data_IF_809133957666
#
_entry.id   IF_809133957666
#
_cell.length_a   1.000
_cell.length_b   1.000
_cell.length_c   1.000
_cell.angle_alpha   90.00
_cell.angle_beta   90.00
_cell.angle_gamma   90.00
#
_symmetry.space_group_name_H-M   'P 1'
#
loop_
_entity.id
_entity.type
_entity.pdbx_description
1 polymer ?
#
# COMPACT_ATOMS: atom_id res chain seq x y z
N UNK A 1 -27.01 -0.04 -12.63
CA UNK A 1 -25.92 -0.43 -12.10
C UNK A 1 -24.13 -0.27 -12.94
N UNK A 2 -22.97 0.33 -12.52
CA UNK A 2 -21.96 0.33 -13.26
C UNK A 2 -20.98 -1.05 -13.82
N UNK A 3 -20.30 -1.30 -14.71
CA UNK A 3 -19.82 -1.82 -15.19
C UNK A 3 -18.33 -2.50 -14.25
N UNK A 4 -18.18 -4.26 -13.88
CA UNK A 4 -16.97 -4.40 -12.94
C UNK A 4 -15.68 -4.33 -13.65
N UNK A 5 -15.44 -2.79 -14.40
CA UNK A 5 -13.74 -2.61 -15.37
C UNK A 5 -13.21 -3.35 -14.01
N UNK A 6 -12.95 -2.73 -12.92
CA UNK A 6 -11.73 -2.76 -11.47
C UNK A 6 -11.86 -3.99 -11.69
N UNK A 7 -12.63 -4.98 -11.52
CA UNK A 7 -12.40 -6.33 -11.39
C UNK A 7 -11.82 -7.11 -12.11
N UNK A 8 -11.83 -6.77 -13.78
CA UNK A 8 -10.96 -6.97 -15.03
C UNK A 8 -9.81 -6.67 -14.78
N UNK A 9 -9.42 -5.51 -14.79
CA UNK A 9 -8.39 -4.58 -14.66
C UNK A 9 -7.26 -5.79 -13.41
N UNK A 10 -7.70 -5.66 -12.27
CA UNK A 10 -7.20 -6.51 -11.15
C UNK A 10 -6.48 -7.84 -11.80
N UNK A 11 -7.75 -8.41 -12.33
CA UNK A 11 -7.24 -9.62 -13.03
C UNK A 11 -6.34 -10.19 -14.10
N UNK A 12 -6.62 -9.04 -14.72
CA UNK A 12 -5.97 -8.84 -15.91
C UNK A 12 -4.23 -8.55 -15.29
N UNK A 13 -3.88 -7.70 -14.46
CA UNK A 13 -2.67 -7.38 -13.81
C UNK A 13 -2.25 -8.93 -13.15
N UNK A 14 -3.37 -9.33 -12.66
CA UNK A 14 -2.10 -10.79 -11.77
C UNK A 14 -1.92 -11.96 -12.90
N UNK A 15 -2.64 -11.95 -14.09
CA UNK A 15 -2.10 -12.76 -14.86
C UNK A 15 -0.84 -12.38 -15.69
N UNK A 16 -1.12 -11.17 -15.54
CA UNK A 16 -0.01 -10.35 -16.68
C UNK A 16 1.86 -10.66 -15.56
N UNK A 17 1.41 -10.61 -14.39
CA UNK A 17 2.66 -10.58 -13.33
C UNK A 17 2.79 -12.33 -13.17
N UNK A 18 1.84 -13.06 -12.70
CA UNK A 18 2.32 -14.08 -13.19
C UNK A 18 2.38 -14.94 -13.92
N UNK A 19 2.74 -14.45 -15.68
CA UNK A 19 3.18 -14.81 -16.96
C UNK A 19 4.59 -13.78 -17.13
N UNK A 20 4.80 -12.99 -16.81
CA UNK A 20 6.08 -12.33 -16.38
C UNK A 20 7.24 -12.92 -15.64
N UNK A 21 6.25 -13.29 -14.42
CA UNK A 21 7.40 -13.89 -13.84
C UNK A 21 8.01 -15.52 -13.81
N UNK A 22 6.90 -16.52 -14.61
CA UNK A 22 7.18 -17.58 -15.73
C UNK A 22 7.81 -17.52 -16.81
N UNK A 23 7.90 -16.35 -17.67
CA UNK A 23 8.75 -16.21 -18.50
C UNK A 23 10.19 -15.46 -17.74
N UNK A 24 10.81 -14.57 -16.73
CA UNK A 24 11.62 -14.38 -15.90
C UNK A 24 12.09 -15.89 -15.17
N UNK A 25 11.31 -16.70 -15.00
CA UNK A 25 11.91 -17.73 -14.21
C UNK A 25 12.36 -19.16 -15.27
N UNK A 26 11.91 -19.09 -16.66
CA UNK A 26 12.65 -19.72 -17.67
C UNK A 26 13.51 -19.15 -18.07
N UNK A 27 13.71 -17.89 -18.56
CA UNK A 27 15.34 -17.46 -18.88
C UNK A 27 16.46 -17.58 -17.54
N UNK A 28 15.89 -17.52 -16.67
CA UNK A 28 16.90 -17.58 -14.78
C UNK A 28 16.89 -19.30 -15.23
N UNK A 29 16.27 -19.81 -15.54
CA UNK A 29 16.49 -21.73 -15.70
C UNK A 29 17.32 -22.03 -16.77
N UNK A 30 17.40 -21.20 -18.13
CA UNK A 30 18.11 -21.40 -18.97
C UNK A 30 19.80 -20.72 -19.36
N UNK A 31 19.61 -19.27 -18.44
CA UNK A 31 20.85 -18.83 -17.90
C UNK A 31 21.40 -19.76 -16.73
N UNK A 32 21.14 -21.06 -15.91
CA UNK A 32 21.97 -21.99 -14.74
C UNK A 32 21.45 -21.02 -13.68
N UNK A 33 20.43 -20.56 -13.27
CA UNK A 33 20.51 -19.53 -12.31
C UNK A 33 19.43 -19.65 -11.35
N UNK A 34 19.69 -21.18 -10.75
CA UNK A 34 18.83 -21.20 -9.90
C UNK A 34 18.41 -20.98 -8.36
N UNK A 35 19.02 -19.97 -7.83
CA UNK A 35 18.47 -19.35 -6.43
C UNK A 35 17.61 -17.97 -7.26
N UNK A 36 18.10 -17.18 -8.13
CA UNK A 36 17.34 -16.30 -8.85
C UNK A 36 15.93 -16.92 -9.46
N UNK A 37 15.63 -17.81 -9.87
CA UNK A 37 14.78 -18.36 -10.29
C UNK A 37 13.92 -18.96 -9.24
N UNK A 38 14.22 -19.62 -7.74
CA UNK A 38 13.68 -19.99 -7.28
C UNK A 38 13.04 -18.76 -5.91
N UNK A 39 13.77 -17.48 -5.73
CA UNK A 39 13.24 -16.22 -5.46
C UNK A 39 12.12 -15.86 -6.31
N UNK A 40 12.41 -15.52 -7.42
CA UNK A 40 11.51 -15.18 -8.58
C UNK A 40 9.98 -15.78 -8.13
N UNK A 41 9.88 -17.20 -8.39
CA UNK A 41 8.64 -18.04 -8.13
C UNK A 41 8.42 -18.04 -6.85
N UNK A 42 9.33 -17.76 -5.60
CA UNK A 42 8.95 -17.64 -4.32
C UNK A 42 7.71 -16.45 -4.15
N UNK A 43 8.29 -15.32 -4.50
CA UNK A 43 7.70 -13.96 -4.65
C UNK A 43 6.44 -14.03 -5.47
N UNK A 44 6.38 -15.07 -6.77
CA UNK A 44 4.87 -15.06 -7.14
C UNK A 44 3.91 -15.55 -6.42
N UNK A 45 4.18 -16.93 -5.99
CA UNK A 45 3.62 -18.18 -5.32
C UNK A 45 2.83 -17.77 -3.73
N UNK A 46 3.73 -16.85 -3.22
CA UNK A 46 3.02 -16.53 -1.87
C UNK A 46 2.11 -15.57 -1.96
N UNK A 47 2.24 -14.41 -3.30
CA UNK A 47 0.98 -13.74 -2.73
C UNK A 47 -0.13 -14.47 -3.84
N UNK A 48 0.52 -14.90 -4.64
CA UNK A 48 -0.66 -16.10 -5.20
C UNK A 48 -1.78 -16.88 -4.66
N UNK A 49 -1.11 -17.83 -3.38
CA UNK A 49 -1.43 -18.38 -1.86
C UNK A 49 -2.42 -17.31 -1.64
N UNK A 50 -1.68 -15.99 -1.19
CA UNK A 50 -2.56 -15.29 -0.07
C UNK A 50 -3.94 -14.91 -0.91
N UNK A 51 -3.63 -14.62 -2.02
CA UNK A 51 -5.21 -13.99 -3.17
C UNK A 51 -5.99 -14.99 -3.10
N UNK A 52 -5.65 -16.31 -3.60
CA UNK A 52 -6.81 -17.58 -3.57
C UNK A 52 -7.46 -17.42 -1.98
N UNK A 53 -6.45 -18.08 -1.04
CA UNK A 53 -7.00 -17.97 0.41
C UNK A 53 -7.98 -16.95 1.03
N UNK A 54 -7.61 -15.43 0.81
CA UNK A 54 -8.65 -14.31 0.98
C UNK A 54 -10.15 -14.64 0.07
N UNK A 55 -9.69 -14.68 -1.18
CA UNK A 55 -11.08 -14.63 -1.78
C UNK A 55 -11.92 -15.97 -1.50
N UNK A 56 -11.45 -16.95 -1.35
CA UNK A 56 -11.74 -18.38 -0.49
C UNK A 56 -12.90 -17.76 0.82
N UNK A 57 -11.98 -17.09 1.46
CA UNK A 57 -12.93 -16.50 2.82
C UNK A 57 -13.52 -15.77 2.66
N UNK A 58 -13.47 -14.91 1.76
CA UNK A 58 -14.80 -13.66 1.45
C UNK A 58 -15.90 -13.86 1.30
N UNK A 59 -15.85 -14.85 -0.22
CA UNK A 59 -16.97 -15.73 -0.84
C UNK A 59 -17.43 -16.75 0.35
N UNK A 60 -17.36 -17.04 1.48
CA UNK A 60 -17.53 -18.30 2.32
C UNK A 60 -16.96 -19.62 1.75
N UNK A 61 -16.89 -19.76 0.49
CA UNK A 61 -16.75 -21.21 -0.23
C UNK A 61 -15.99 -22.75 0.34
N UNK A 62 -15.46 -22.23 1.56
CA UNK A 62 -15.28 -23.89 2.06
C UNK A 62 -16.48 -24.12 2.98
N UNK A 63 -17.93 -23.21 3.23
CA UNK A 63 -18.76 -23.43 3.99
C UNK A 63 -20.27 -23.77 2.89
N UNK A 64 -19.84 -23.46 1.38
CA UNK A 64 -21.09 -24.04 0.48
C UNK A 64 -21.34 -24.99 -0.37
N UNK A 65 -19.71 -25.78 -0.03
CA UNK A 65 -19.98 -27.02 -0.53
C UNK A 65 -19.64 -27.01 -2.17
N UNK A 66 -18.91 -26.28 -2.56
CA UNK A 66 -18.73 -26.21 -4.04
C UNK A 66 -17.02 -26.54 -4.18
N UNK A 67 -17.12 -27.68 -4.00
CA UNK A 67 -15.53 -28.52 -4.63
C UNK A 67 -14.81 -28.11 -5.57
N UNK A 68 -15.54 -27.76 -6.67
CA UNK A 68 -15.52 -27.19 -8.08
C UNK A 68 -14.46 -26.01 -7.85
N UNK A 69 -14.81 -25.31 -7.40
CA UNK A 69 -14.38 -23.98 -7.17
C UNK A 69 -13.42 -24.08 -6.49
N UNK A 70 -13.62 -24.82 -5.38
CA UNK A 70 -12.05 -25.05 -4.14
C UNK A 70 -11.13 -25.54 -4.87
N UNK A 71 -11.49 -26.69 -5.75
CA UNK A 71 -10.61 -26.79 -7.14
C UNK A 71 -9.50 -26.25 -7.76
N UNK A 72 -10.21 -25.56 -8.27
CA UNK A 72 -9.91 -24.21 -9.32
C UNK A 72 -9.41 -23.04 -8.34
N UNK A 73 -9.81 -22.71 -6.80
CA UNK A 73 -8.77 -21.93 -6.12
C UNK A 73 -7.25 -22.61 -6.08
N UNK A 74 -7.19 -23.98 -6.02
CA UNK A 74 -6.17 -24.74 -5.34
C UNK A 74 -4.96 -24.72 -6.97
N UNK A 75 -5.35 -24.96 -7.96
CA UNK A 75 -5.31 -24.34 -9.35
C UNK A 75 -4.63 -23.13 -9.71
N UNK A 76 -5.02 -22.46 -8.58
CA UNK A 76 -4.14 -20.71 -8.81
C UNK A 76 -5.49 -20.08 -9.88
N UNK A 77 -6.33 -20.45 -10.21
CA UNK A 77 -7.61 -20.12 -11.31
C UNK A 77 -8.65 -19.19 -10.41
N UNK A 78 -8.42 -19.41 -9.40
CA UNK A 78 -9.81 -18.44 -8.25
C UNK A 78 -9.67 -17.32 -8.88
N UNK A 79 -8.90 -16.53 -8.80
CA UNK A 79 -9.38 -15.06 -9.99
C UNK A 79 -9.81 -14.79 -10.72
N UNK A 80 -10.08 -15.82 -11.75
CA UNK A 80 -10.24 -15.57 -12.98
C UNK A 80 -12.07 -16.07 -13.30
N UNK A 81 -12.34 -17.32 -12.37
CA UNK A 81 -13.28 -17.81 -11.97
C UNK A 81 -14.22 -16.77 -11.37
N UNK A 82 -13.80 -16.24 -10.51
CA UNK A 82 -14.66 -14.92 -9.86
C UNK A 82 -14.81 -13.71 -10.47
N UNK A 83 -14.12 -13.65 -11.60
CA UNK A 83 -13.82 -12.56 -12.29
C UNK A 83 -15.40 -13.04 -13.32
N UNK A 84 -15.55 -13.84 -13.64
CA UNK A 84 -16.62 -14.85 -14.83
C UNK A 84 -17.11 -14.51 -14.23
N UNK A 85 -17.63 -15.10 -12.67
CA UNK A 85 -18.78 -14.98 -11.88
C UNK A 85 -19.69 -13.72 -12.12
N UNK A 86 -18.44 -12.54 -11.48
CA UNK A 86 -18.98 -11.22 -11.10
C UNK A 86 -19.68 -10.56 -12.94
N UNK A 87 -19.05 -11.24 -13.81
CA UNK A 87 -19.48 -10.49 -14.78
C UNK A 87 -21.05 -11.54 -15.39
N UNK A 88 -21.00 -12.80 -14.93
CA UNK A 88 -22.30 -13.39 -14.96
C UNK A 88 -23.42 -12.50 -14.02
N UNK A 89 -22.65 -11.97 -13.28
CA UNK A 89 -24.21 -11.56 -12.35
C UNK A 89 -24.41 -10.16 -12.93
N UNK A 90 -23.33 -9.37 -13.70
CA UNK A 90 -23.83 -8.09 -13.63
C UNK A 90 -24.29 -8.31 -15.39
N UNK A 91 -24.38 -9.55 -16.16
CA UNK A 91 -25.06 -9.76 -17.10
C UNK A 91 -26.52 -10.29 -17.01
N UNK A 92 -26.88 -11.08 -15.95
CA UNK A 92 -28.42 -11.32 -15.60
C UNK A 92 -29.08 -10.24 -14.25
N UNK A 93 -28.39 -9.24 -14.22
CA UNK A 93 -29.30 -8.36 -13.59
C UNK A 93 -30.13 -7.52 -14.98
N UNK A 94 -31.71 -7.85 -14.51
CA UNK A 94 -32.58 -7.10 -15.13
C UNK A 94 -33.50 -8.29 -15.95
N UNK A 95 -32.71 -9.66 -15.74
CA UNK A 95 -33.29 -10.69 -16.40
C UNK A 95 -34.21 -11.76 -15.82
N UNK A 96 -33.67 -11.52 -14.43
CA UNK A 96 -34.19 -12.24 -13.61
C UNK A 96 -34.41 -11.34 -12.11
N UNK A 97 -35.78 -11.40 -11.83
CA UNK A 97 -36.51 -10.54 -10.70
C UNK A 97 -35.88 -11.38 -9.33
N UNK A 98 -35.73 -10.09 -8.77
CA UNK A 98 -35.36 -10.22 -7.28
C UNK A 98 -36.01 -10.63 -6.20
N UNK A 99 -36.17 -11.74 -5.08
CA UNK A 99 -37.09 -11.98 -4.54
C UNK A 99 -36.96 -10.61 -3.26
N UNK A 100 -35.98 -10.56 -2.51
CA UNK A 100 -35.31 -9.63 -1.69
C UNK A 100 -34.39 -8.60 -2.30
N UNK A 101 -34.27 -7.42 -0.77
CA UNK A 101 -34.03 -6.54 -1.19
C UNK A 101 -32.89 -6.43 -0.24
N UNK A 102 -31.66 -6.06 0.11
CA UNK A 102 -30.79 -5.73 1.66
C UNK A 102 -30.85 -4.61 1.59
N UNK A 103 -31.66 -4.09 2.66
CA UNK A 103 -31.09 -2.73 3.41
C UNK A 103 -29.76 -2.09 3.89
N UNK A 104 -28.97 -1.12 2.94
CA UNK A 104 -27.68 -0.55 3.14
C UNK A 104 -28.05 0.46 4.34
N UNK A 105 -27.34 0.47 4.85
CA UNK A 105 -27.09 1.96 5.82
C UNK A 105 -25.97 2.43 6.31
N UNK A 106 -26.24 3.65 5.09
CA UNK A 106 -24.66 4.55 5.23
C UNK A 106 -25.11 5.98 5.51
N UNK A 107 -23.94 6.10 6.71
CA UNK A 107 -24.38 7.94 7.58
C UNK A 107 -23.94 8.67 6.09
N UNK A 108 -24.27 9.56 5.90
CA UNK A 108 -23.72 10.48 4.68
C UNK A 108 -22.95 11.81 5.79
N UNK A 109 -21.71 12.44 5.62
CA UNK A 109 -21.12 13.18 5.64
C UNK A 109 -21.91 14.56 6.32
N UNK A 110 -21.94 15.20 7.69
CA UNK A 110 -22.67 15.95 7.55
C UNK A 110 -21.64 17.50 7.16
N UNK A 111 -22.73 18.44 5.99
CA UNK A 111 -22.45 18.89 5.52
C UNK A 111 -22.85 20.51 6.35
N UNK A 112 -23.87 20.67 7.51
CA UNK A 112 -23.70 21.77 8.38
C UNK A 112 -24.06 21.21 9.68
N UNK A 113 -23.90 19.97 9.69
CA UNK A 113 -24.41 19.39 11.30
C UNK A 113 -25.37 18.16 11.76
N UNK A 114 -25.98 17.94 10.81
CA UNK A 114 -26.15 16.48 10.99
C UNK A 114 -25.97 15.54 10.36
N UNK A 115 -25.75 14.44 10.69
CA UNK A 115 -25.43 13.15 9.88
C UNK A 115 -26.92 12.68 9.68
N UNK A 116 -27.21 12.68 7.92
CA UNK A 116 -27.98 12.13 7.80
C UNK A 116 -27.86 10.94 7.28
N UNK A 117 -28.78 9.84 8.17
CA UNK A 117 -28.58 8.06 7.74
C UNK A 117 -29.79 7.87 6.32
N UNK A 118 -28.92 7.51 5.17
CA UNK A 118 -29.17 7.16 3.82
C UNK A 118 -29.67 5.65 3.79
N UNK A 119 -30.60 5.34 3.90
CA UNK A 119 -30.77 3.96 3.90
C UNK A 119 -30.79 3.56 2.52
N UNK A 120 -30.49 3.03 1.71
CA UNK A 120 -30.21 2.67 0.58
C UNK A 120 -30.61 1.05 0.59
N UNK A 121 -31.96 0.88 -0.16
CA UNK A 121 -32.26 -0.15 -0.78
C UNK A 121 -31.36 -0.47 -1.81
N UNK A 122 -30.61 -1.88 -1.89
CA UNK A 122 -29.64 -2.32 -2.46
C UNK A 122 -30.02 -3.81 -2.94
N UNK A 123 -29.90 -4.25 -4.53
CA UNK A 123 -30.51 -5.69 -4.63
C UNK A 123 -29.43 -6.68 -4.93
N UNK A 124 -30.06 -7.72 -4.50
CA UNK A 124 -29.25 -8.73 -4.05
C UNK A 124 -27.64 -9.25 -4.68
N UNK A 125 -27.72 -8.74 -6.19
CA UNK A 125 -27.27 -8.85 -7.37
C UNK A 125 -26.10 -7.71 -7.04
N UNK A 126 -26.53 -6.30 -6.92
CA UNK A 126 -25.93 -5.44 -6.52
C UNK A 126 -24.92 -5.52 -5.25
N UNK A 127 -25.40 -6.07 -3.98
CA UNK A 127 -24.59 -6.61 -2.59
C UNK A 127 -23.63 -7.51 -3.47
N UNK A 128 -24.22 -8.44 -3.98
CA UNK A 128 -22.89 -9.55 -4.57
C UNK A 128 -21.61 -8.53 -5.28
N UNK A 129 -22.11 -7.94 -6.29
CA UNK A 129 -20.99 -7.66 -7.12
C UNK A 129 -20.11 -6.13 -5.92
N UNK A 130 -20.99 -5.76 -5.32
CA UNK A 130 -20.12 -4.83 -4.18
C UNK A 130 -19.01 -5.86 -3.19
N UNK A 131 -19.58 -7.09 -2.97
CA UNK A 131 -18.56 -7.72 -2.19
C UNK A 131 -17.35 -8.43 -3.21
N UNK A 132 -17.94 -8.79 -4.24
CA UNK A 132 -16.47 -8.61 -4.95
C UNK A 132 -15.90 -7.61 -5.61
N UNK A 133 -16.36 -6.30 -5.81
CA UNK A 133 -15.23 -5.76 -6.17
C UNK A 133 -14.66 -5.25 -4.84
N UNK A 134 -15.32 -5.46 -3.36
CA UNK A 134 -14.22 -5.31 -2.18
C UNK A 134 -12.92 -6.54 -2.11
N UNK A 135 -13.43 -7.26 -2.36
CA UNK A 135 -12.50 -9.06 -2.38
C UNK A 135 -11.35 -8.26 -3.50
N UNK A 136 -11.80 -8.34 -4.79
CA UNK A 136 -10.72 -7.90 -5.47
C UNK A 136 -9.94 -6.34 -5.46
N UNK A 137 -10.18 -5.55 -4.39
CA UNK A 137 -9.67 -4.32 -4.51
C UNK A 137 -9.03 -4.98 -3.12
N UNK A 138 -9.07 -5.52 -2.13
CA UNK A 138 -8.30 -6.33 -1.47
C UNK A 138 -7.06 -7.59 -1.78
N UNK A 139 -7.83 -8.15 -2.66
CA UNK A 139 -6.19 -8.83 -3.40
C UNK A 139 -5.80 -8.22 -4.14
N UNK A 140 -5.82 -7.20 -4.96
CA UNK A 140 -5.13 -6.38 -5.43
C UNK A 140 -3.62 -5.94 -4.65
N UNK A 141 -4.02 -5.23 -3.99
CA UNK A 141 -3.10 -5.06 -2.84
C UNK A 141 -2.47 -6.09 -2.40
N UNK A 142 -2.66 -7.60 -2.07
CA UNK A 142 -2.21 -8.40 -1.27
C UNK A 142 -0.85 -8.67 -2.37
N UNK A 143 -0.98 -8.66 -3.74
CA UNK A 143 -0.45 -9.00 -5.25
C UNK A 143 0.52 -8.11 -5.36
N UNK A 144 0.16 -6.36 -5.17
CA UNK A 144 1.37 -5.26 -5.80
C UNK A 144 2.19 -5.40 -4.31
N UNK A 145 1.77 -5.84 -3.42
CA UNK A 145 3.32 -5.43 -2.26
C UNK A 145 3.91 -6.67 -1.69
N UNK A 146 3.13 -7.73 -2.25
CA UNK A 146 4.04 -9.16 -1.07
C UNK A 146 4.75 -9.88 -2.92
N UNK A 147 3.87 -9.39 -4.15
CA UNK A 147 4.58 -10.09 -5.24
C UNK A 147 5.84 -9.16 -6.09
N UNK A 148 4.56 -7.81 -6.49
CA UNK A 148 5.28 -7.20 -7.46
C UNK A 148 6.41 -5.94 -6.26
N UNK A 149 6.35 -5.78 -5.61
CA UNK A 149 7.88 -4.88 -4.61
C UNK A 149 8.63 -5.87 -4.21
N UNK A 150 8.83 -6.90 -4.23
CA UNK A 150 10.02 -7.73 -3.96
C UNK A 150 10.36 -8.08 -5.38
N UNK A 151 9.51 -8.30 -6.08
CA UNK A 151 10.26 -9.25 -7.79
C UNK A 151 10.61 -7.79 -8.10
N UNK A 152 10.21 -6.39 -8.28
CA UNK A 152 10.52 -4.84 -8.61
C UNK A 152 11.75 -4.95 -7.83
N UNK A 153 12.02 -5.03 -6.47
CA UNK A 153 13.55 -5.08 -6.12
C UNK A 153 14.53 -5.95 -6.40
N UNK A 154 13.82 -7.09 -6.59
CA UNK A 154 14.96 -8.05 -7.52
C UNK A 154 15.49 -7.83 -8.81
N UNK A 155 14.17 -7.20 -9.94
CA UNK A 155 14.44 -7.01 -11.06
C UNK A 155 15.40 -5.63 -11.26
N UNK A 156 14.81 -4.62 -10.64
CA UNK A 156 15.97 -3.58 -10.68
C UNK A 156 17.66 -4.12 -10.07
N UNK A 157 17.85 -5.13 -8.88
CA UNK A 157 18.73 -5.57 -8.67
C UNK A 157 19.65 -6.60 -10.17
N UNK A 158 18.76 -6.91 -10.80
CA UNK A 158 19.27 -7.46 -12.29
C UNK A 158 19.12 -6.66 -13.28
N UNK A 159 18.55 -5.53 -13.56
CA UNK A 159 18.12 -4.78 -14.46
C UNK A 159 19.47 -3.59 -14.94
N UNK A 160 20.39 -3.85 -14.13
CA UNK A 160 21.85 -3.46 -13.99
C UNK A 160 22.31 -3.88 -15.20
N UNK A 161 21.50 -5.93 -15.67
CA UNK A 161 21.87 -5.54 -17.02
C UNK A 161 20.74 -6.03 -17.94
N UNK A 162 19.75 -5.96 -17.91
CA UNK A 162 18.75 -6.26 -19.16
C UNK A 162 17.09 -5.61 -18.99
N UNK A 163 16.78 -4.73 -19.53
CA UNK A 163 15.32 -4.31 -19.84
C UNK A 163 14.22 -3.36 -19.50
N UNK A 164 14.84 -1.98 -19.44
CA UNK A 164 13.64 -1.01 -18.43
C UNK A 164 12.38 -1.38 -18.83
N UNK A 165 11.67 -1.79 -19.72
CA UNK A 165 9.87 -1.98 -19.44
C UNK A 165 9.43 -2.53 -18.73
N UNK A 166 9.98 -3.78 -18.20
CA UNK A 166 9.09 -4.75 -17.26
C UNK A 166 8.82 -3.94 -15.81
N UNK A 167 10.10 -3.13 -15.94
CA UNK A 167 10.36 -2.33 -14.31
C UNK A 167 9.26 -1.24 -14.52
N UNK A 168 9.12 -0.29 -15.37
CA UNK A 168 7.98 0.54 -15.34
C UNK A 168 6.61 -0.25 -15.04
N UNK A 169 6.50 -1.19 -15.98
CA UNK A 169 5.61 -2.03 -15.60
C UNK A 169 4.93 -2.69 -13.86
N UNK A 170 6.08 -2.63 -13.70
CA UNK A 170 6.19 -3.46 -11.72
C UNK A 170 5.87 -1.83 -10.97
N UNK A 171 6.62 -1.22 -11.33
CA UNK A 171 6.65 0.14 -10.55
C UNK A 171 4.67 0.62 -10.92
N UNK A 172 4.82 0.74 -12.07
CA UNK A 172 2.82 1.19 -12.16
C UNK A 172 2.60 0.09 -11.34
N UNK A 173 2.94 -1.21 -11.53
CA UNK A 173 1.45 -2.24 -10.72
C UNK A 173 1.56 -1.96 -9.25
N UNK A 174 3.03 -1.62 -8.60
CA UNK A 174 3.15 -1.07 -7.32
C UNK A 174 2.31 0.23 -6.94
N UNK A 175 2.60 0.84 -7.33
CA UNK A 175 1.71 2.32 -7.51
C UNK A 175 0.87 2.61 -7.36
N UNK A 176 -0.03 1.75 -7.87
CA UNK A 176 -1.41 1.04 -8.44
C UNK A 176 -2.23 0.69 -7.24
N UNK A 177 -1.53 -0.63 -6.89
CA UNK A 177 -1.89 -1.80 -5.21
C UNK A 177 -1.77 -0.28 -4.06
N UNK A 178 -0.66 0.37 -4.10
CA UNK A 178 -0.63 1.61 -2.94
C UNK A 178 -1.82 2.71 -2.88
N UNK A 179 -2.18 2.74 -4.38
CA UNK A 179 -3.53 3.97 -4.28
C UNK A 179 -4.37 2.96 -3.65
N UNK A 180 -5.05 1.68 -3.96
CA UNK A 180 -5.94 1.14 -4.16
C UNK A 180 -5.93 0.58 -2.65
N UNK A 181 -4.57 0.49 -2.31
CA UNK A 181 -4.67 0.21 -0.49
C UNK A 181 -4.87 1.42 0.30
N UNK A 182 -4.11 2.58 0.21
CA UNK A 182 -5.16 3.82 0.66
C UNK A 182 -6.13 3.92 0.71
N UNK A 183 -7.00 4.18 -0.66
CA UNK A 183 -8.19 4.29 -0.39
C UNK A 183 -9.49 2.89 0.35
N UNK A 184 -9.28 1.98 -0.19
CA UNK A 184 -9.46 0.65 0.97
C UNK A 184 -9.74 0.97 2.38
N UNK A 185 -8.24 1.85 2.68
CA UNK A 185 -7.52 1.87 4.23
C UNK A 185 -8.89 3.34 4.49
N UNK A 186 -8.83 4.15 3.86
CA UNK A 186 -9.93 4.90 3.97
C UNK A 186 -11.28 4.43 4.16
N UNK A 187 -11.29 4.17 3.33
CA UNK A 187 -13.22 3.33 3.22
C UNK A 187 -13.16 1.98 4.39
N UNK A 188 -12.17 1.70 4.92
CA UNK A 188 -12.37 0.90 5.67
C UNK A 188 -12.60 1.08 7.32
N UNK A 189 -11.36 2.37 7.37
CA UNK A 189 -11.42 3.10 8.72
C UNK A 189 -12.91 4.16 8.76
N UNK A 190 -13.63 4.48 7.40
CA UNK A 190 -14.78 4.93 7.89
C UNK A 190 -15.83 4.09 7.02
N UNK A 191 -16.06 2.82 7.54
CA UNK A 191 -17.12 2.39 6.69
C UNK A 191 -18.29 2.66 7.19
N UNK A 192 -18.67 3.66 8.31
CA UNK A 192 -20.28 3.84 8.32
C UNK A 192 -20.30 5.04 7.55
N UNK A 193 -19.63 5.25 7.00
CA UNK A 193 -19.66 6.90 6.27
C UNK A 193 -19.87 6.55 4.66
N UNK A 194 -20.39 7.05 3.86
CA UNK A 194 -20.16 7.36 2.38
C UNK A 194 -18.80 8.18 1.95
N UNK A 195 -17.81 7.58 1.79
CA UNK A 195 -16.64 7.95 1.46
C UNK A 195 -16.41 8.31 -0.59
N UNK A 196 -16.67 9.20 -0.62
CA UNK A 196 -16.77 10.06 -2.45
C UNK A 196 -15.55 10.56 -2.12
N UNK A 197 -14.48 10.03 -3.08
CA UNK A 197 -12.43 10.94 -3.07
C UNK A 197 -13.06 11.36 -4.21
N UNK A 198 -12.36 12.69 -4.11
CA UNK A 198 -12.47 13.63 -5.05
C UNK A 198 -11.20 13.00 -6.00
N UNK A 199 -11.54 13.37 -7.46
CA UNK A 199 -10.14 13.28 -8.33
C UNK A 199 -8.92 13.65 -8.11
N UNK A 200 -8.91 15.42 -7.61
CA UNK A 200 -7.27 15.34 -7.15
C UNK A 200 -6.93 14.42 -5.65
N UNK A 201 -7.63 14.19 -4.83
CA UNK A 201 -7.27 13.22 -3.80
C UNK A 201 -6.27 11.64 -4.54
N UNK A 202 -6.82 11.47 -5.66
CA UNK A 202 -6.23 10.66 -6.22
C UNK A 202 -5.09 10.86 -6.85
N UNK A 203 -4.84 11.94 -7.25
CA UNK A 203 -3.17 12.56 -8.08
C UNK A 203 -2.56 12.98 -6.59
N UNK A 204 -3.41 13.31 -5.41
CA UNK A 204 -2.20 13.52 -4.93
C UNK A 204 -1.86 12.31 -3.57
N UNK A 205 -2.64 11.54 -3.72
CA UNK A 205 -2.11 10.22 -3.19
C UNK A 205 -1.49 9.09 -4.51
N UNK A 206 -0.97 9.54 -5.54
CA UNK A 206 -0.52 8.88 -6.36
C UNK A 206 0.70 9.21 -6.10
N UNK A 207 1.28 10.90 -6.14
CA UNK A 207 2.23 11.37 -6.10
C UNK A 207 3.06 11.07 -4.83
N UNK A 208 2.29 11.04 -3.98
CA UNK A 208 2.81 10.93 -2.33
C UNK A 208 3.33 9.00 -2.55
N UNK A 209 2.24 8.49 -3.35
CA UNK A 209 3.20 6.54 -2.88
C UNK A 209 4.14 6.73 -3.90
N UNK A 210 4.23 6.94 -5.30
CA UNK A 210 5.22 6.95 -6.27
C UNK A 210 6.17 7.74 -5.67
N UNK A 211 6.55 8.64 -4.76
CA UNK A 211 8.15 8.99 -4.53
C UNK A 211 8.29 8.09 -3.12
N UNK A 212 7.17 8.12 -1.96
CA UNK A 212 7.57 7.30 -1.19
C UNK A 212 8.46 5.73 -1.86
N UNK A 213 7.84 4.63 -2.63
CA UNK A 213 7.85 3.69 -2.78
C UNK A 213 9.28 3.51 -3.63
N UNK A 214 9.20 4.56 -4.73
CA UNK A 214 10.13 4.66 -5.70
C UNK A 214 11.46 4.69 -4.96
N UNK A 215 11.35 5.82 -4.07
CA UNK A 215 13.06 6.33 -3.28
C UNK A 215 13.30 4.93 -2.34
N UNK A 216 12.22 4.41 -2.37
CA UNK A 216 12.69 2.91 -1.39
C UNK A 216 13.27 1.94 -1.64
N UNK A 217 12.70 1.83 -3.10
CA UNK A 217 13.33 0.62 -3.98
C UNK A 217 14.38 0.98 -3.93
N UNK A 218 14.66 2.30 -4.93
CA UNK A 218 16.23 2.68 -5.47
C UNK A 218 17.18 2.44 -4.16
N UNK A 219 16.48 3.26 -2.92
CA UNK A 219 17.79 2.77 -1.41
C UNK A 219 17.87 1.37 -1.11
N UNK A 220 17.05 0.59 -1.36
CA UNK A 220 17.57 -0.87 -1.40
C UNK A 220 18.14 -1.57 -2.18
N UNK A 221 17.93 -1.17 -3.36
CA UNK A 221 18.99 -1.56 -4.48
C UNK A 221 20.39 -1.07 -4.58
N UNK A 222 20.18 0.00 -4.48
CA UNK A 222 21.69 0.63 -4.47
C UNK A 222 22.23 0.22 -3.18
N UNK A 223 21.97 -0.07 -1.86
CA UNK A 223 22.39 -0.83 -0.76
C UNK A 223 23.01 -1.96 -1.20
N UNK A 224 22.15 -3.26 -2.01
CA UNK A 224 21.98 -4.35 -2.53
C UNK A 224 23.60 -4.44 -3.22
N UNK A 225 23.74 -3.39 -4.59
CA UNK A 225 24.84 -3.06 -4.68
C UNK A 225 26.06 -3.36 -4.55
N UNK A 226 26.55 -2.69 -2.83
CA UNK A 226 27.43 -2.81 -1.96
C UNK A 226 27.78 -4.18 -1.24
N UNK A 227 27.00 -4.35 -0.48
CA UNK A 227 26.76 -4.97 0.55
C UNK A 227 25.42 -5.90 0.24
N UNK A 228 25.67 -6.78 -0.82
CA UNK A 228 24.67 -8.06 -1.59
C UNK A 228 24.49 -9.06 0.03
N UNK A 229 24.77 -9.42 1.29
CA UNK A 229 24.80 -10.30 2.21
C UNK A 229 23.38 -9.49 3.00
N UNK A 230 24.06 -8.29 3.20
CA UNK A 230 23.75 -7.71 4.40
C UNK A 230 22.10 -6.95 3.89
N UNK A 231 21.81 -7.04 3.14
CA UNK A 231 20.39 -6.50 2.33
C UNK A 231 19.49 -7.34 3.13
N UNK A 232 19.81 -8.93 2.97
CA UNK A 232 19.05 -9.76 3.65
C UNK A 232 18.16 -9.87 5.30
N UNK A 233 19.45 -9.53 6.22
CA UNK A 233 18.98 -8.66 7.77
C UNK A 233 18.53 -7.95 7.98
N UNK A 234 18.61 -6.82 6.99
CA UNK A 234 18.17 -5.57 7.35
C UNK A 234 16.59 -5.75 6.90
N UNK A 235 16.32 -6.25 5.59
CA UNK A 235 15.04 -6.43 4.98
C UNK A 235 14.04 -7.41 6.24
N UNK A 236 14.99 -8.25 6.30
CA UNK A 236 14.44 -9.17 7.66
C UNK A 236 13.81 -9.05 8.59
N UNK A 237 15.21 -8.28 9.45
CA UNK A 237 14.51 -7.35 10.65
C UNK A 237 13.24 -6.21 10.46
N UNK A 238 13.54 -5.39 9.63
CA UNK A 238 12.35 -4.77 9.31
C UNK A 238 10.79 -5.37 9.63
N UNK A 239 10.76 -6.34 8.77
CA UNK A 239 9.37 -7.24 8.43
C UNK A 239 9.20 -8.02 9.64
N UNK A 240 10.20 -8.40 10.25
CA UNK A 240 9.75 -8.92 11.80
C UNK A 240 9.22 -7.86 12.74
N UNK A 241 10.34 -6.57 13.02
CA UNK A 241 9.84 -5.86 13.57
C UNK A 241 7.94 -4.92 13.51
N UNK A 242 7.61 -5.26 12.19
CA UNK A 242 6.39 -4.78 11.60
C UNK A 242 5.56 -5.63 11.89
N UNK A 243 5.81 -7.15 11.60
CA UNK A 243 5.27 -8.16 11.98
C UNK A 243 4.91 -8.48 13.56
N UNK A 244 5.62 -8.76 14.41
CA UNK A 244 6.02 -8.64 16.14
C UNK A 244 4.90 -7.50 17.01
N UNK A 245 5.16 -6.22 15.60
CA UNK A 245 4.79 -5.44 17.03
C UNK A 245 3.16 -5.12 17.17
N UNK A 246 2.33 -5.74 16.27
CA UNK A 246 0.61 -5.72 16.78
C UNK A 246 0.49 -7.08 17.47
N UNK A 247 1.56 -7.92 17.68
CA UNK A 247 0.92 -9.22 18.53
C UNK A 247 1.65 -8.81 19.96
N UNK A 248 2.83 -7.98 20.03
CA UNK A 248 3.50 -7.73 21.52
C UNK A 248 2.30 -7.12 21.83
N UNK A 249 1.43 -6.19 21.12
CA UNK A 249 0.71 -5.02 21.86
C UNK A 249 -0.72 -6.38 22.24
N UNK A 250 -0.99 -6.80 20.88
CA UNK A 250 -2.21 -7.98 21.76
C UNK A 250 -2.05 -9.09 22.89
N UNK A 251 -0.50 -9.02 23.16
CA UNK A 251 -0.25 -10.09 24.41
C UNK A 251 0.40 -9.22 25.94
N UNK A 252 0.37 -8.31 25.65
CA UNK A 252 0.52 -7.34 26.80
C UNK A 252 -0.89 -6.54 27.36
N UNK A 253 -2.11 -6.43 26.18
CA UNK A 253 -3.20 -6.14 26.44
C UNK A 253 -4.09 -7.55 27.44
N UNK A 254 -3.87 -9.08 27.46
CA UNK A 254 -4.41 -10.00 27.64
C UNK A 254 -6.05 -10.25 27.04
N UNK A 255 -6.23 -9.63 26.20
CA UNK A 255 -7.54 -9.54 25.61
C UNK A 255 -7.76 -10.80 25.14
N UNK A 256 -9.28 -11.50 25.30
CA UNK A 256 -9.63 -12.39 24.17
C UNK A 256 -10.06 -12.40 22.66
N UNK A 257 -9.35 -13.36 22.28
CA UNK A 257 -9.53 -13.35 20.82
C UNK A 257 -10.99 -12.76 19.99
N UNK A 258 -11.04 -12.14 19.19
CA UNK A 258 -12.02 -11.50 18.18
C UNK A 258 -13.82 -12.44 18.33
N UNK A 259 -14.60 -12.65 18.77
CA UNK A 259 -15.66 -13.38 18.76
C UNK A 259 -16.38 -13.02 17.79
N UNK A 260 -16.40 -12.42 16.79
CA UNK A 260 -16.90 -12.26 15.61
C UNK A 260 -16.23 -13.55 14.06
N UNK A 261 -15.30 -13.56 14.57
CA UNK A 261 -14.14 -14.55 13.60
C UNK A 261 -14.80 -16.04 14.23
N UNK A 262 -14.74 -15.90 15.29
CA UNK A 262 -14.76 -17.37 15.71
C UNK A 262 -15.56 -18.22 15.48
N UNK A 263 -16.78 -17.36 15.63
CA UNK A 263 -18.44 -17.41 14.87
C UNK A 263 -18.76 -18.12 14.18
N UNK A 264 -17.56 -18.17 12.93
CA UNK A 264 -17.41 -18.56 11.97
C UNK A 264 -16.57 -19.54 11.54
N UNK A 265 -15.26 -19.52 12.42
CA UNK A 265 -14.14 -20.59 12.30
C UNK A 265 -13.68 -21.22 13.35
N UNK A 266 -13.34 -22.29 13.44
CA UNK A 266 -12.53 -23.02 14.54
C UNK A 266 -11.28 -21.90 15.03
N UNK A 267 -10.99 -21.93 16.08
CA UNK A 267 -9.83 -21.17 16.82
C UNK A 267 -8.55 -21.28 16.07
N UNK A 268 -8.25 -22.35 15.55
CA UNK A 268 -6.79 -22.41 15.04
C UNK A 268 -7.31 -21.38 13.31
N UNK A 269 -8.32 -21.55 12.29
CA UNK A 269 -8.72 -20.93 11.52
C UNK A 269 -8.76 -19.22 12.00
N UNK A 270 -9.17 -18.71 12.50
CA UNK A 270 -8.89 -17.44 13.58
C UNK A 270 -7.30 -16.77 13.32
N UNK A 271 -6.91 -17.95 14.54
CA UNK A 271 -5.24 -17.24 14.42
C UNK A 271 -4.90 -17.59 12.75
N UNK A 272 -4.85 -18.69 12.37
CA UNK A 272 -4.56 -18.31 10.62
C UNK A 272 -4.53 -17.14 9.72
N UNK A 273 -5.34 -16.68 9.90
CA UNK A 273 -6.25 -15.66 9.34
C UNK A 273 -5.78 -14.37 9.94
N UNK A 274 -5.64 -14.17 11.38
CA UNK A 274 -4.40 -13.11 11.92
C UNK A 274 -2.81 -12.96 11.66
N UNK A 275 -2.35 -14.20 11.57
CA UNK A 275 -1.60 -14.30 10.95
C UNK A 275 -1.21 -13.68 9.50
N UNK A 276 -2.07 -14.26 8.69
CA UNK A 276 -2.51 -13.57 7.33
C UNK A 276 -2.55 -12.44 7.12
N UNK A 277 -3.14 -11.66 7.75
CA UNK A 277 -3.36 -10.16 7.69
C UNK A 277 -2.22 -9.65 8.69
N UNK A 278 -1.73 -9.82 9.56
CA UNK A 278 0.17 -9.54 10.29
C UNK A 278 0.53 -9.36 9.13
N UNK A 279 1.21 -10.74 8.20
CA UNK A 279 1.76 -10.80 7.79
C UNK A 279 1.34 -9.78 6.55
N UNK A 280 0.15 -9.41 5.85
CA UNK A 280 0.19 -8.68 5.03
C UNK A 280 0.29 -7.17 5.48
N UNK A 281 -0.09 -6.85 6.19
CA UNK A 281 -0.05 -5.83 7.40
C UNK A 281 1.91 -5.30 7.17
N UNK A 282 2.82 -6.32 7.36
CA UNK A 282 4.28 -5.93 7.82
C UNK A 282 4.51 -5.94 6.39
N UNK A 283 4.20 -7.01 5.45
CA UNK A 283 4.47 -6.53 3.63
C UNK A 283 4.16 -5.04 3.16
N UNK A 284 3.27 -4.68 3.50
CA UNK A 284 2.76 -3.23 3.21
C UNK A 284 3.62 -2.24 3.90
N UNK A 285 3.61 -2.46 5.09
CA UNK A 285 4.29 -1.30 5.92
C UNK A 285 5.93 -1.60 5.86
N UNK A 286 6.41 -2.23 5.12
CA UNK A 286 7.96 -2.79 4.59
C UNK A 286 7.98 -1.67 3.64
N UNK A 287 7.21 -1.30 3.23
CA UNK A 287 7.66 -0.10 1.48
C UNK A 287 6.46 1.00 1.94
N UNK A 288 5.59 1.15 2.59
CA UNK A 288 5.11 2.29 2.71
C UNK A 288 3.79 2.12 3.71
N UNK A 289 4.00 3.06 4.19
CA UNK A 289 2.68 3.44 5.48
C UNK A 289 1.47 2.75 5.15
N UNK A 290 0.89 1.83 6.01
CA UNK A 290 -0.35 1.45 5.60
C UNK A 290 -1.84 2.58 6.65
N UNK A 291 -2.02 3.33 5.76
CA UNK A 291 -3.21 4.40 6.46
C UNK A 291 -4.10 3.45 7.69
N UNK A 292 -4.25 2.11 7.77
CA UNK A 292 -4.62 1.86 8.66
C UNK A 292 -3.87 0.72 9.58
N UNK A 293 -4.12 0.63 10.85
CA UNK A 293 -2.94 0.20 11.91
C UNK A 293 -4.11 -1.06 12.82
N UNK A 294 -3.38 -1.93 12.01
CA UNK A 294 -4.08 -3.19 12.72
C UNK A 294 -4.07 -3.39 14.47
N UNK A 295 -5.13 -3.45 15.42
CA UNK A 295 -4.95 -3.60 16.43
C UNK A 295 -5.94 -4.75 17.07
N UNK A 296 -5.08 -6.28 16.93
CA UNK A 296 -5.73 -7.36 17.23
C UNK A 296 -6.76 -7.22 18.67
N UNK A 297 -6.76 -6.24 19.21
CA UNK A 297 -7.56 -6.52 20.45
C UNK A 297 -8.90 -5.86 20.21
N UNK A 298 -9.14 -4.83 19.44
CA UNK A 298 -10.72 -4.32 18.91
C UNK A 298 -11.14 -5.17 17.87
N UNK A 299 -12.72 -5.27 17.89
CA UNK A 299 -13.28 -6.15 17.59
C UNK A 299 -13.42 -6.11 15.78
N UNK A 300 -12.87 -4.91 15.72
CA UNK A 300 -12.93 -4.28 14.10
C UNK A 300 -11.68 -4.24 13.49
N UNK A 301 -10.66 -4.87 14.60
CA UNK A 301 -9.11 -5.24 14.63
C UNK A 301 -8.36 -3.76 14.12
N UNK A 302 -8.92 -2.51 13.82
CA UNK A 302 -8.80 -1.42 13.20
C UNK A 302 -8.89 -0.06 14.09
N UNK A 303 -7.45 0.18 14.50
CA UNK A 303 -7.56 1.46 15.01
C UNK A 303 -8.42 2.82 14.40
N UNK A 304 -9.49 3.14 15.00
CA UNK A 304 -10.22 4.49 14.67
C UNK A 304 -9.99 5.47 14.84
N UNK A 305 -8.99 5.87 16.03
CA UNK A 305 -8.51 6.71 16.02
C UNK A 305 -7.09 6.95 15.48
N UNK A 306 -7.00 8.32 14.84
CA UNK A 306 -6.28 8.76 13.59
C UNK A 306 -4.93 9.28 14.94
N UNK A 307 -3.98 8.88 15.01
CA UNK A 307 -3.00 9.04 15.84
C UNK A 307 -1.53 10.04 15.28
N UNK A 308 -1.84 11.52 15.04
CA UNK A 308 -0.80 11.79 14.06
C UNK A 308 0.70 11.46 15.10
N UNK A 309 0.86 11.37 16.01
CA UNK A 309 2.76 11.19 16.49
C UNK A 309 2.78 9.36 15.90
N UNK A 310 1.83 8.84 16.01
CA UNK A 310 2.80 6.77 15.32
C UNK A 310 3.09 7.26 13.54
N UNK A 311 1.95 8.24 13.26
CA UNK A 311 2.36 8.65 11.50
C UNK A 311 4.04 9.49 11.48
N UNK A 312 4.08 10.50 12.29
CA UNK A 312 5.02 11.05 12.19
C UNK A 312 6.37 10.51 12.67
N UNK A 313 6.04 8.99 13.82
CA UNK A 313 7.31 8.65 14.15
C UNK A 313 8.17 7.93 12.95
N UNK A 314 6.92 6.85 12.34
CA UNK A 314 7.18 6.39 11.37
C UNK A 314 7.84 6.69 10.04
N UNK A 315 7.17 8.03 9.81
CA UNK A 315 8.08 8.62 8.85
C UNK A 315 9.39 8.98 8.83
N UNK A 316 9.57 9.67 10.28
CA UNK A 316 10.85 9.97 10.45
C UNK A 316 11.56 8.21 10.65
N UNK A 317 11.65 7.67 11.45
CA UNK A 317 12.43 6.17 11.47
C UNK A 317 12.63 6.25 9.78
N UNK A 318 11.60 5.83 9.01
CA UNK A 318 12.14 5.46 7.79
C UNK A 318 13.05 6.68 6.78
N UNK A 319 12.55 7.70 7.38
CA UNK A 319 13.56 8.96 6.69
C UNK A 319 14.94 8.62 7.00
N UNK A 320 14.88 8.03 8.79
CA UNK A 320 16.17 8.09 9.34
C UNK A 320 17.21 6.66 8.25
N UNK A 321 16.10 5.78 8.68
CA UNK A 321 16.44 4.28 7.64
C UNK A 321 17.31 4.80 6.18
N UNK A 322 16.45 5.20 5.81
CA UNK A 322 16.63 5.54 3.98
C UNK A 322 18.33 6.44 4.01
N UNK A 323 18.38 7.12 4.93
CA UNK A 323 19.43 7.73 4.86
C UNK A 323 20.61 7.14 5.41
N UNK A 324 19.92 6.32 6.54
CA UNK A 324 21.61 5.25 7.09
C UNK A 324 22.17 4.67 5.75
N UNK A 325 20.96 3.99 5.30
CA UNK A 325 21.50 2.74 4.13
C UNK A 325 22.35 3.84 3.33
N UNK A 326 21.54 4.98 2.64
CA UNK A 326 22.61 5.86 1.56
C UNK A 326 24.14 5.95 1.84
N UNK A 327 23.89 6.35 3.32
CA UNK A 327 25.21 6.53 4.39
C UNK A 327 25.99 5.46 3.75
N UNK A 328 25.73 4.27 4.02
CA UNK A 328 26.67 3.28 4.33
C UNK A 328 26.92 3.22 2.67
N UNK A 329 26.11 3.43 1.90
CA UNK A 329 26.06 2.40 0.49
C UNK A 329 27.60 3.58 -0.10
N UNK A 330 27.35 5.66 0.37
CA UNK A 330 28.01 6.24 -0.06
C UNK A 330 29.30 5.99 0.72
N UNK A 331 29.72 5.28 1.76
CA UNK A 331 31.05 5.36 2.67
C UNK A 331 31.58 3.91 1.83
N UNK A 332 31.30 2.96 1.31
CA UNK A 332 31.66 1.80 0.31
C UNK A 332 31.52 1.56 -0.69
N UNK A 333 31.12 2.35 -0.98
CA UNK A 333 30.72 3.10 -3.22
C UNK A 333 31.87 2.45 -3.41
N UNK A 334 32.35 2.07 -4.72
CA UNK A 334 33.61 1.59 -5.34
C UNK A 334 33.71 2.52 -6.69
N UNK A 335 34.79 3.19 -6.69
CA UNK A 335 35.36 4.18 -7.55
C UNK A 335 34.91 4.11 -9.10
N UNK A 336 33.80 3.43 -9.64
CA UNK A 336 33.28 3.20 -10.68
C UNK A 336 31.96 4.42 -10.26
N UNK A 337 31.05 4.78 -9.36
CA UNK A 337 30.11 5.28 -8.63
C UNK A 337 30.87 7.23 -8.71
N UNK A 338 32.04 7.36 -8.88
CA UNK A 338 33.09 8.29 -8.56
C UNK A 338 32.20 9.32 -10.11
N UNK A 339 31.96 8.57 -11.26
CA UNK A 339 31.69 8.94 -12.35
C UNK A 339 30.09 9.93 -12.46
N UNK A 340 29.59 9.26 -12.02
CA UNK A 340 27.97 10.05 -11.26
C UNK A 340 28.16 10.74 -10.19
N UNK A 341 27.68 12.03 -10.24
CA UNK A 341 27.87 13.11 -9.13
C UNK A 341 27.43 12.13 -8.21
N UNK A 342 27.92 11.49 -7.19
CA UNK A 342 27.31 10.89 -5.91
C UNK A 342 26.74 11.57 -4.94
N UNK A 343 26.85 12.47 -4.43
CA UNK A 343 26.54 13.20 -3.92
C UNK A 343 25.08 13.81 -4.28
N UNK A 344 24.88 14.13 -5.49
CA UNK A 344 23.84 15.02 -6.51
C UNK A 344 22.78 13.64 -6.29
N UNK A 345 23.60 12.59 -6.30
CA UNK A 345 22.21 11.01 -6.27
C UNK A 345 21.61 11.14 -5.04
N UNK A 346 22.39 10.70 -3.93
CA UNK A 346 22.01 11.10 -2.89
C UNK A 346 20.92 12.27 -2.19
N UNK A 347 21.29 13.31 -2.42
CA UNK A 347 20.72 14.33 -2.27
C UNK A 347 19.36 14.57 -3.25
N UNK A 348 18.96 13.84 -4.58
CA UNK A 348 18.12 13.80 -4.91
C UNK A 348 17.25 12.59 -4.08
N UNK A 349 17.50 11.63 -4.16
CA UNK A 349 16.86 10.82 -3.41
C UNK A 349 15.96 11.14 -1.97
N UNK A 350 16.80 12.03 -0.75
CA UNK A 350 16.57 12.59 0.25
C UNK A 350 15.40 13.51 0.04
N UNK A 351 15.58 14.16 -1.16
CA UNK A 351 14.52 15.21 -1.95
C UNK A 351 13.63 14.74 -2.42
N UNK A 352 13.45 13.59 -2.75
CA UNK A 352 12.35 12.91 -3.16
C UNK A 352 11.56 12.56 -2.18
N UNK A 353 12.19 11.81 -0.93
CA UNK A 353 11.61 11.07 0.13
C UNK A 353 10.49 12.46 1.02
N UNK A 354 11.52 13.94 0.89
CA UNK A 354 10.63 14.93 1.29
C UNK A 354 9.87 14.97 0.74
N UNK A 355 9.31 15.27 -0.66
CA UNK A 355 8.74 15.81 -1.80
C UNK A 355 7.25 14.50 -1.39
N UNK A 356 7.78 13.28 -0.96
CA UNK A 356 6.62 12.48 -0.72
C UNK A 356 5.92 12.54 0.62
N UNK A 357 6.94 13.37 1.81
CA UNK A 357 6.14 13.82 2.97
C UNK A 357 5.10 14.89 2.22
N UNK A 358 5.59 15.86 1.78
CA UNK A 358 5.26 17.19 1.24
C UNK A 358 3.55 16.95 0.84
N UNK A 359 3.30 15.94 -0.19
CA UNK A 359 1.92 15.34 -0.95
C UNK A 359 1.44 15.07 0.29
N UNK A 360 2.01 13.96 1.08
CA UNK A 360 1.13 13.34 2.02
C UNK A 360 0.77 14.57 3.11
N UNK A 361 1.17 15.40 3.83
CA UNK A 361 0.92 16.75 4.06
C UNK A 361 -0.10 17.29 3.66
N UNK A 362 0.10 17.77 2.51
CA UNK A 362 -1.19 18.52 1.12
C UNK A 362 -2.39 17.28 1.24
N UNK A 363 -2.10 16.23 1.19
CA UNK A 363 -3.05 15.41 1.19
C UNK A 363 -4.29 15.02 2.50
N UNK A 364 -3.56 15.12 3.33
CA UNK A 364 -4.41 15.28 4.99
C UNK A 364 -5.04 16.44 5.25
N UNK A 365 -4.07 17.73 4.69
CA UNK A 365 -4.85 19.13 5.03
C UNK A 365 -5.85 19.56 4.01
N UNK A 366 -5.88 19.01 2.63
CA UNK A 366 -6.60 19.72 1.54
C UNK A 366 -7.44 18.82 0.89
N UNK A 367 -7.07 17.32 0.73
CA UNK A 367 -7.53 15.92 -0.12
C UNK A 367 -8.60 15.17 0.81
N UNK A 368 -7.87 15.38 2.02
CA UNK A 368 -8.67 14.24 2.92
C UNK A 368 -10.23 14.15 2.99
N UNK A 369 -10.91 13.09 2.70
CA UNK A 369 -12.61 13.05 2.68
C UNK A 369 -13.13 13.88 3.83
N UNK A 370 -12.37 12.75 4.95
CA UNK A 370 -13.31 13.18 6.23
C UNK A 370 -12.53 14.23 7.18
N UNK A 371 -11.87 15.44 6.39
CA UNK A 371 -11.64 16.37 7.23
C UNK A 371 -12.03 16.93 8.45
N UNK A 372 -13.52 17.12 8.33
CA UNK A 372 -14.29 17.82 9.22
C UNK A 372 -14.35 16.50 10.27
N UNK A 373 -14.42 15.25 10.40
CA UNK A 373 -14.54 14.80 11.34
C UNK A 373 -13.47 14.72 12.48
N UNK A 374 -11.91 15.64 11.95
CA UNK A 374 -10.42 15.64 12.78
C UNK A 374 -10.48 17.16 13.75
N UNK A 375 -10.82 16.24 15.27
CA UNK A 375 -11.09 17.04 15.99
C UNK A 375 -9.93 18.19 16.86
N UNK A 376 -8.95 17.53 16.03
CA UNK A 376 -7.38 18.29 16.34
C UNK A 376 -6.64 18.77 14.95
N UNK A 377 -6.44 19.69 15.12
CA UNK A 377 -5.55 20.57 13.73
C UNK A 377 -4.28 19.80 13.48
N UNK A 378 -3.76 18.96 12.66
CA UNK A 378 -2.58 18.38 12.14
C UNK A 378 -1.48 19.45 12.74
N UNK A 379 -1.31 20.54 12.64
CA UNK A 379 -0.57 21.46 13.56
C UNK A 379 -0.27 21.17 14.78
N UNK A 380 -1.18 20.90 15.76
CA UNK A 380 -1.11 20.38 17.10
C UNK A 380 -0.40 19.26 17.62
N UNK A 381 -0.70 18.19 16.44
CA UNK A 381 -0.48 17.15 16.67
C UNK A 381 1.13 16.92 16.30
N UNK A 382 1.77 17.59 15.16
CA UNK A 382 3.16 17.90 14.80
C UNK A 382 3.81 18.73 15.88
N UNK A 383 2.90 19.63 16.08
CA UNK A 383 3.86 20.63 17.19
C UNK A 383 3.83 19.93 18.95
N UNK A 384 2.79 19.14 19.45
CA UNK A 384 3.21 17.81 19.95
C UNK A 384 4.42 17.03 20.07
N UNK A 385 4.79 16.69 19.02
CA UNK A 385 5.95 15.87 18.37
C UNK A 385 7.46 16.56 18.65
N UNK A 386 7.39 18.29 18.31
CA UNK A 386 8.50 18.54 18.59
C UNK A 386 8.39 19.23 19.45
N UNK A 387 7.82 19.06 20.72
CA UNK A 387 7.39 19.74 22.31
C UNK A 387 8.54 18.33 22.81
N UNK A 388 7.65 17.25 22.48
CA UNK A 388 8.52 16.39 22.72
C UNK A 388 10.15 16.03 22.59
N UNK A 389 10.39 16.30 21.56
CA UNK A 389 11.89 16.29 21.41
C UNK A 389 12.48 17.49 21.74
N UNK A 390 11.60 18.74 21.75
CA UNK A 390 12.43 19.87 22.42
C UNK A 390 12.10 19.92 24.13
N UNK A 391 11.59 18.59 24.97
CA UNK A 391 11.61 18.72 26.56
C UNK A 391 12.23 17.95 26.94
N UNK A 392 13.72 16.78 25.97
CA UNK A 392 14.48 16.64 26.19
C UNK A 392 15.36 17.29 25.75
N UNK A 393 15.47 19.11 25.73
CA UNK A 393 16.24 20.24 25.81
C UNK A 393 15.92 20.85 27.13
N UNK A 394 14.66 20.80 27.46
CA UNK A 394 14.40 21.88 28.21
C UNK A 394 13.55 21.67 29.94
N UNK A 395 15.15 21.20 30.43
CA UNK A 395 14.33 21.36 32.24
C UNK A 395 14.31 22.80 32.65
N UNK A 396 14.01 23.65 32.08
CA UNK A 396 13.60 25.37 32.48
C UNK A 396 12.47 25.62 32.23
N UNK A 397 11.59 25.90 33.35
CA UNK A 397 10.54 27.39 34.08
C UNK A 397 9.41 28.32 33.06
N UNK A 398 8.39 27.99 33.03
CA UNK A 398 7.29 28.25 32.16
C UNK A 398 7.06 29.95 32.39
N UNK A 399 6.83 31.00 31.35
CA UNK A 399 5.50 31.82 31.31
C UNK A 399 4.60 32.16 29.74
N UNK A 400 3.63 32.63 29.97
CA UNK A 400 3.31 33.33 28.93
C UNK A 400 2.46 33.02 27.91
N UNK A 401 1.03 32.77 27.52
CA UNK A 401 -0.04 32.75 25.99
C UNK A 401 -0.13 34.65 25.90
N UNK A 402 0.00 35.30 24.64
CA UNK A 402 -1.91 36.00 24.93
C UNK A 402 -2.50 35.32 23.28
N UNK A 403 -3.83 35.25 23.76
CA UNK A 403 -4.61 34.79 23.00
C UNK A 403 -5.01 36.34 21.86
N UNK A 404 -5.15 35.94 20.63
CA UNK A 404 -5.35 36.94 19.18
C UNK A 404 -6.36 36.31 18.28
N UNK A 405 -7.58 36.50 18.40
CA UNK A 405 -8.66 35.84 17.46
C UNK A 405 -7.92 37.14 16.53
N UNK A 406 -8.01 36.59 14.86
CA UNK A 406 -8.36 37.26 13.87
C UNK A 406 -8.91 36.62 12.56
N UNK A 407 -10.19 37.13 12.17
CA UNK A 407 -10.74 36.52 11.42
C UNK A 407 -10.09 36.65 9.96
N UNK A 408 -10.07 35.80 8.80
CA UNK A 408 -9.72 36.55 7.51
C UNK A 408 -10.10 34.93 6.30
N UNK A 409 -11.13 35.36 5.49
CA UNK A 409 -11.65 35.03 4.27
C UNK A 409 -10.54 33.65 3.18
N UNK A 410 -11.31 32.72 2.85
CA UNK A 410 -10.37 32.10 2.13
C UNK A 410 -10.60 32.58 0.95
N UNK A 411 -8.97 32.31 0.21
CA UNK A 411 -8.33 32.48 -1.49
C UNK A 411 -9.29 31.29 -2.04
N UNK A 412 -9.61 31.43 -3.43
CA UNK A 412 -9.48 30.34 -4.51
C UNK A 412 -7.99 30.12 -4.95
N UNK A 413 -7.84 28.77 -4.99
CA UNK A 413 -6.54 28.65 -5.96
C UNK A 413 -7.13 28.20 -7.36
N UNK A 414 -6.66 28.93 -8.51
CA UNK A 414 -6.76 28.52 -9.90
C UNK A 414 -5.51 27.45 -10.14
N UNK A 415 -5.61 26.10 -10.19
CA UNK A 415 -4.61 25.26 -10.66
C UNK A 415 -4.31 25.12 -11.54
N UNK A 416 -2.67 25.49 -11.89
CA UNK A 416 -1.99 25.75 -13.72
C UNK A 416 -2.11 24.38 -13.64
N UNK A 417 -2.81 23.58 -14.55
CA UNK A 417 -2.04 22.37 -15.44
C UNK A 417 -0.88 22.47 -16.01
N UNK A 418 0.11 23.12 -16.49
CA UNK A 418 1.25 23.09 -16.96
C UNK A 418 2.29 22.98 -15.67
N UNK A 419 1.98 22.87 -14.34
CA UNK A 419 2.51 21.98 -13.44
C UNK A 419 2.96 20.72 -13.19
N UNK A 420 1.83 20.43 -13.37
CA UNK A 420 1.18 18.56 -13.46
C UNK A 420 2.11 17.98 -15.01
N UNK A 421 2.27 18.29 -15.78
CA UNK A 421 3.05 17.86 -16.83
C UNK A 421 4.44 17.78 -16.76
N UNK A 422 5.13 18.99 -15.93
CA UNK A 422 6.30 19.01 -15.71
C UNK A 422 6.96 18.09 -14.50
N UNK A 423 5.75 17.44 -13.45
CA UNK A 423 6.21 16.95 -12.36
C UNK A 423 5.79 15.41 -12.71
N UNK A 424 4.99 14.97 -13.95
CA UNK A 424 5.36 14.09 -14.87
C UNK A 424 6.36 13.60 -15.65
N UNK A 425 7.22 14.89 -16.63
CA UNK A 425 8.39 14.89 -16.88
C UNK A 425 9.44 14.46 -15.96
N UNK A 426 9.62 15.35 -14.80
CA UNK A 426 10.56 14.90 -13.98
C UNK A 426 10.54 13.47 -13.26
N UNK A 427 9.52 13.12 -13.15
CA UNK A 427 8.95 12.03 -13.05
C UNK A 427 10.04 10.45 -13.64
N UNK A 428 9.33 11.23 -14.75
CA UNK A 428 10.24 10.51 -16.56
C UNK A 428 11.57 10.79 -16.28
N UNK A 429 12.12 11.91 -15.86
CA UNK A 429 13.35 12.47 -15.66
C UNK A 429 13.77 11.63 -14.52
N UNK A 430 13.25 11.38 -13.65
CA UNK A 430 13.72 10.40 -12.12
C UNK A 430 14.01 9.22 -12.98
N UNK A 431 12.99 8.50 -13.57
CA UNK A 431 13.14 7.07 -13.67
C UNK A 431 13.98 6.91 -15.02
N UNK A 432 13.65 7.83 -16.07
CA UNK A 432 14.28 7.51 -17.41
C UNK A 432 15.60 8.43 -16.90
N UNK A 433 16.19 8.84 -15.90
CA UNK A 433 17.73 9.55 -15.93
C UNK A 433 17.92 8.05 -14.89
N UNK A 434 17.65 7.11 -14.15
CA UNK A 434 17.75 6.19 -13.15
C UNK A 434 18.21 4.58 -13.97
N UNK A 435 17.48 4.70 -15.10
CA UNK A 435 17.39 4.20 -16.61
C UNK A 435 18.84 4.45 -17.05
N UNK A 436 18.70 6.12 -17.37
CA UNK A 436 19.95 6.44 -18.45
C UNK A 436 21.09 6.23 -17.42
N UNK A 437 21.28 6.60 -16.19
CA UNK A 437 22.67 6.18 -15.28
C UNK A 437 22.86 4.53 -15.38
N UNK A 438 22.38 3.61 -15.09
CA UNK A 438 22.05 1.94 -15.23
C UNK A 438 22.04 1.82 -16.70
N UNK A 439 21.67 2.16 -17.83
CA UNK A 439 22.22 1.61 -18.98
C UNK A 439 23.56 2.34 -19.36
N UNK A 440 24.31 3.15 -19.11
CA UNK A 440 25.84 3.59 -19.46
C UNK A 440 26.71 2.80 -18.62
N UNK A 441 26.01 1.86 -17.58
CA UNK A 441 26.79 1.30 -16.60
C UNK A 441 26.99 -0.40 -16.82
N UNK A 442 26.37 -0.58 -17.82
CA UNK A 442 26.22 -2.19 -18.60
C UNK A 442 26.98 -2.25 -19.44
N UNK A 443 28.14 -1.73 -20.10
CA UNK A 443 28.93 -2.35 -21.02
C UNK A 443 30.44 -2.24 -20.62
N UNK A 444 30.51 -3.17 -20.56
CA UNK A 444 31.97 -4.21 -20.16
C UNK A 444 32.06 -4.60 -18.62
N UNK A 445 31.95 -5.60 -18.21
CA UNK A 445 32.66 -6.28 -17.29
C UNK A 445 32.32 -7.73 -17.95
N UNK A 446 33.65 -8.29 -18.55
CA UNK A 446 34.31 -9.18 -18.74
C UNK A 446 34.19 -9.83 -18.01
#
# INVERSE_FOLDING_TARGET
MRLPCSIFVSVSLFTAETTAALYLSSTYSSAGDQIWQGLTLLFTLVPSVLVQLTLTFIHRDLSRDRPLILLLHILQLGPIVRCLEAFCIYGSVGRVEEPYVSITRKKQMPRGGQSEEVERQVGQAEGKLFTHRAAFARTSVIQAFLGSAPQLTLQLYICVLQQGTLMVISLLSIVYGALRCNILAIKLKYDDYEVDVRPMAYLCIFLWRSFEIATRVVVLVLFSSVLQLWILPVVLLNFLTFFLYPWILFWQSHSPFPENIEKTLTRVGTTIVLCLLTFLYAGINMFCWSAVQVKLNDPDLINKALNWYHMAVYYMLRFVENASLLLLWYIYKTDFYNFICAPLLVLQLLVAYTMAIFFMLVFFQFCHPCRRLFSSSMTQGLWNCSSLLCLMCNSASPHNRPIGKVALEPPSPTFDLNSVTSNMLYFWFLCTAVSYSLQYTGMRIN
#
